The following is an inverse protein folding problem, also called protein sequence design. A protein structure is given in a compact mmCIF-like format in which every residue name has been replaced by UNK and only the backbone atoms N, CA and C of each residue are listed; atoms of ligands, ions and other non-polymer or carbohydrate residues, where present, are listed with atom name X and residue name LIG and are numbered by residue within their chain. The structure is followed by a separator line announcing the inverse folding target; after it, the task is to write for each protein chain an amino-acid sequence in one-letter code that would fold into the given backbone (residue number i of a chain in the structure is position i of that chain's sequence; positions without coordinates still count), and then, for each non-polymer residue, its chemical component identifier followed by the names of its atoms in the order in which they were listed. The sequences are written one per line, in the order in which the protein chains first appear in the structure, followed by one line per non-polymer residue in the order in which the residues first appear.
data_IF_997357465486
#
_entry.id   IF_997357465486
#
_cell.length_a   1.000
_cell.length_b   1.000
_cell.length_c   1.000
_cell.angle_alpha   90.00
_cell.angle_beta   90.00
_cell.angle_gamma   90.00
#
_symmetry.space_group_name_H-M   'P 1'
#
loop_
_entity.id
_entity.type
_entity.pdbx_description
1 polymer ?
#
# COMPACT_ATOMS: atom_id res chain seq x y z
N UNK A 1 -29.07 20.42 -5.25
CA UNK A 1 -29.69 20.36 -3.88
C UNK A 1 -29.54 18.94 -3.82
N UNK A 2 -28.74 18.77 -3.03
CA UNK A 2 -28.92 16.88 -1.96
C UNK A 2 -30.13 16.30 -2.15
N UNK A 3 -30.30 15.42 -3.09
CA UNK A 3 -31.38 14.38 -2.68
C UNK A 3 -31.51 13.95 -1.23
N UNK A 4 -32.65 13.82 -0.17
CA UNK A 4 -32.92 13.49 0.98
C UNK A 4 -33.07 12.16 0.92
N UNK A 5 -32.23 11.33 1.38
CA UNK A 5 -32.68 9.95 1.63
C UNK A 5 -33.42 9.53 2.32
N UNK A 6 -34.48 8.68 2.14
CA UNK A 6 -36.06 8.07 2.60
C UNK A 6 -35.83 6.65 3.46
N UNK A 7 -36.49 6.27 4.40
CA UNK A 7 -36.80 5.26 5.03
C UNK A 7 -37.05 4.40 3.87
N UNK A 8 -36.87 3.09 3.32
CA UNK A 8 -37.17 2.10 2.40
C UNK A 8 -36.42 2.68 0.74
N UNK A 9 -35.39 3.54 0.94
CA UNK A 9 -34.65 3.55 -0.50
C UNK A 9 -33.89 2.92 -0.70
N UNK A 10 -34.11 1.92 -1.90
CA UNK A 10 -32.83 0.71 -2.58
C UNK A 10 -31.60 1.97 -2.83
N UNK A 11 -30.41 1.76 -2.22
CA UNK A 11 -29.29 2.33 -1.91
C UNK A 11 -28.05 1.84 -1.99
N UNK A 12 -26.94 2.11 -3.10
CA UNK A 12 -25.64 1.53 -3.26
C UNK A 12 -24.44 2.40 -2.04
N UNK A 13 -23.84 2.02 -1.32
CA UNK A 13 -22.96 2.39 -0.24
C UNK A 13 -21.34 2.02 -0.73
N UNK A 14 -20.91 3.23 -0.85
CA UNK A 14 -19.36 3.01 -1.26
C UNK A 14 -18.47 3.60 0.35
N UNK A 15 -17.32 2.45 0.85
CA UNK A 15 -16.94 3.34 1.50
C UNK A 15 -15.59 3.46 1.02
N UNK A 16 -14.31 4.22 1.12
CA UNK A 16 -13.49 5.07 1.18
C UNK A 16 -12.42 4.76 1.90
N UNK A 17 -11.23 4.48 1.35
CA UNK A 17 -9.76 5.17 2.29
C UNK A 17 -10.03 3.44 3.40
N UNK A 18 -10.52 2.22 3.30
CA UNK A 18 -10.80 1.34 3.96
C UNK A 18 -9.40 0.15 3.82
N UNK A 19 -8.86 -0.12 5.35
CA UNK A 19 -8.13 -1.63 5.03
C UNK A 19 -8.76 -2.90 5.16
N UNK A 20 -8.46 -3.71 3.98
CA UNK A 20 -8.69 -5.32 4.27
C UNK A 20 -7.91 -5.49 5.77
N UNK A 21 -9.21 -6.56 6.30
CA UNK A 21 -8.07 -6.90 7.70
C UNK A 21 -8.17 -8.46 7.01
N UNK A 22 -9.60 -8.93 7.29
CA UNK A 22 -9.46 -10.69 7.15
C UNK A 22 -10.40 -11.19 6.28
N UNK A 23 -10.88 -11.98 5.65
CA UNK A 23 -12.33 -12.83 5.48
C UNK A 23 -12.33 -13.72 6.12
N UNK A 24 -13.86 -13.93 6.75
CA UNK A 24 -14.18 -15.13 7.56
C UNK A 24 -14.53 -16.21 6.00
N UNK A 25 -14.45 -17.81 6.81
CA UNK A 25 -15.05 -19.03 6.15
C UNK A 25 -16.83 -18.46 5.81
N UNK A 26 -17.38 -17.31 5.97
CA UNK A 26 -18.72 -17.51 5.30
C UNK A 26 -18.42 -16.23 4.57
N UNK A 27 -17.46 -15.98 3.93
CA UNK A 27 -17.44 -14.54 3.43
C UNK A 27 -17.42 -13.35 3.53
N UNK A 28 -17.27 -12.79 4.73
CA UNK A 28 -17.75 -11.87 5.34
C UNK A 28 -16.29 -11.34 5.55
N UNK A 29 -16.61 -9.68 4.81
CA UNK A 29 -14.66 -9.07 4.96
C UNK A 29 -15.33 -8.10 6.04
N UNK A 30 -13.95 -8.16 6.86
CA UNK A 30 -13.76 -7.40 8.16
C UNK A 30 -12.55 -5.90 7.83
N UNK A 31 -12.89 -5.10 8.02
CA UNK A 31 -12.44 -4.07 7.26
C UNK A 31 -11.62 -3.30 8.35
N UNK A 32 -10.84 -2.12 8.07
CA UNK A 32 -10.29 -0.90 9.14
C UNK A 32 -10.29 0.20 8.52
N UNK A 33 -11.09 0.52 9.01
CA UNK A 33 -11.16 2.10 8.93
C UNK A 33 -10.77 3.40 10.01
N UNK A 34 -10.68 4.71 9.82
CA UNK A 34 -10.69 5.54 10.69
C UNK A 34 -12.24 5.80 11.22
N UNK A 35 -12.94 5.69 12.54
CA UNK A 35 -14.36 6.42 12.68
C UNK A 35 -14.76 7.71 12.71
N UNK A 36 -15.42 8.33 11.90
CA UNK A 36 -15.68 9.76 12.06
C UNK A 36 -15.99 10.53 13.46
N UNK A 37 -16.14 9.74 14.39
CA UNK A 37 -16.75 10.07 15.74
C UNK A 37 -15.54 10.84 16.99
N UNK A 38 -14.56 9.82 16.77
CA UNK A 38 -13.44 9.47 17.60
C UNK A 38 -12.24 9.72 16.56
N UNK A 39 -11.97 9.67 15.49
CA UNK A 39 -11.35 9.15 14.91
C UNK A 39 -10.07 8.67 14.74
N UNK A 40 -10.41 7.29 15.75
CA UNK A 40 -9.84 6.46 15.97
C UNK A 40 -9.44 4.96 14.79
N UNK A 41 -9.08 4.09 15.17
CA UNK A 41 -9.25 2.87 14.50
C UNK A 41 -10.16 2.12 14.55
N UNK A 42 -11.34 1.92 13.89
CA UNK A 42 -12.12 0.30 14.42
C UNK A 42 -12.04 -0.25 13.18
N UNK A 43 -12.77 -1.78 13.73
CA UNK A 43 -12.95 -2.73 12.68
C UNK A 43 -14.19 -3.34 12.12
N UNK A 44 -14.68 -2.88 11.21
CA UNK A 44 -16.59 -3.04 10.42
C UNK A 44 -16.39 -4.35 9.80
N UNK A 45 -17.54 -5.06 9.95
CA UNK A 45 -17.78 -6.17 9.43
C UNK A 45 -18.88 -6.17 8.56
N UNK A 46 -18.09 -6.20 6.90
CA UNK A 46 -19.19 -6.36 5.52
C UNK A 46 -19.39 -7.44 5.71
N UNK A 47 -20.81 -7.66 4.92
CA UNK A 47 -21.26 -9.29 4.74
C UNK A 47 -20.65 -9.33 2.99
N UNK A 48 -21.43 -10.78 2.92
CA UNK A 48 -20.72 -11.23 1.54
C UNK A 48 -21.08 -10.58 0.18
N UNK A 49 -22.38 -9.64 0.18
CA UNK A 49 -22.58 -9.33 -0.81
C UNK A 49 -21.96 -7.98 -0.74
N UNK A 50 -20.91 -7.19 -0.13
CA UNK A 50 -20.29 -6.36 -0.47
C UNK A 50 -19.10 -6.32 -1.20
N UNK A 51 -19.30 -5.34 -2.37
CA UNK A 51 -18.09 -5.29 -3.26
C UNK A 51 -17.33 -5.01 -2.85
N UNK A 52 -16.05 -5.58 -3.47
CA UNK A 52 -14.76 -5.39 -2.25
C UNK A 52 -13.83 -5.35 -4.07
N UNK A 53 -13.57 -3.69 -3.65
CA UNK A 53 -12.09 -3.76 -5.32
C UNK A 53 -10.62 -3.33 -4.45
N UNK A 54 -9.78 -3.91 -5.04
CA UNK A 54 -8.57 -3.78 -4.72
C UNK A 54 -8.30 -2.48 -5.04
N UNK A 55 -7.87 -1.26 -4.35
CA UNK A 55 -7.70 -0.20 -5.00
C UNK A 55 -6.01 0.17 -4.87
N UNK A 56 -5.29 -0.94 -3.77
CA UNK A 56 -4.07 -0.86 -3.98
C UNK A 56 -3.36 -2.44 -5.19
N UNK A 57 -1.85 -1.86 -5.73
CA UNK A 57 -1.55 -3.11 -6.61
C UNK A 57 -1.02 -3.63 -6.03
N UNK A 58 -1.16 -5.14 -6.47
CA UNK A 58 -0.74 -6.18 -5.93
C UNK A 58 0.84 -6.28 -4.94
N UNK A 59 1.30 -5.60 -5.70
CA UNK A 59 2.88 -5.46 -5.27
C UNK A 59 3.13 -4.39 -3.69
N UNK A 60 1.62 -3.90 -3.41
CA UNK A 60 1.82 -2.94 -1.85
C UNK A 60 1.66 -3.55 -0.64
N UNK A 61 2.85 -3.17 0.42
CA UNK A 61 2.82 -2.35 0.41
C UNK A 61 4.01 -1.45 -0.16
N UNK A 62 4.99 -0.48 -0.42
CA UNK A 62 6.05 -0.09 -0.76
C UNK A 62 6.79 -0.44 0.15
N UNK A 63 8.10 -0.99 -0.61
CA UNK A 63 9.69 -1.47 -0.08
C UNK A 63 10.54 -0.61 0.18
N UNK A 64 11.69 0.07 1.07
CA UNK A 64 12.68 0.99 0.13
C UNK A 64 13.30 0.27 -1.19
N UNK A 65 13.60 1.42 -1.79
CA UNK A 65 14.29 1.29 -3.28
C UNK A 65 13.42 1.11 -3.51
N UNK A 66 11.76 0.80 -3.70
CA UNK A 66 11.25 0.76 -5.05
C UNK A 66 10.72 1.58 -5.34
N UNK A 67 10.61 1.72 -7.21
CA UNK A 67 10.30 3.07 -7.83
C UNK A 67 8.76 3.07 -8.28
N UNK A 68 8.04 3.68 -8.30
CA UNK A 68 6.81 3.92 -8.58
C UNK A 68 6.19 4.67 -9.49
N UNK A 69 5.30 4.64 -10.14
CA UNK A 69 4.34 5.89 -11.03
C UNK A 69 3.02 5.76 -11.09
N UNK A 70 2.77 7.27 -10.73
CA UNK A 70 1.31 7.75 -10.12
C UNK A 70 0.45 7.53 -11.78
N UNK A 71 -0.96 7.76 -11.09
CA UNK A 71 -1.85 8.25 -12.82
C UNK A 71 -1.55 9.76 -13.28
N UNK A 72 -1.05 10.37 -12.79
CA UNK A 72 -0.42 11.16 -13.91
C UNK A 72 1.32 11.05 -14.31
N UNK A 73 1.90 9.53 -14.30
CA UNK A 73 3.07 9.38 -14.97
C UNK A 73 4.24 9.94 -13.99
N UNK A 74 3.81 10.77 -12.96
CA UNK A 74 5.12 10.76 -12.01
C UNK A 74 5.79 9.52 -11.10
N UNK A 75 7.08 9.82 -11.32
CA UNK A 75 7.73 8.80 -10.23
C UNK A 75 7.83 8.94 -8.86
N UNK A 76 7.42 8.07 -8.32
CA UNK A 76 7.90 7.78 -6.54
C UNK A 76 8.64 6.79 -6.27
N UNK A 77 9.25 7.45 -5.44
CA UNK A 77 10.56 6.52 -4.64
C UNK A 77 10.03 6.35 -3.18
N UNK A 78 10.20 5.08 -2.43
CA UNK A 78 10.07 4.89 -1.54
C UNK A 78 11.59 4.88 -0.57
N UNK A 79 11.58 4.95 0.48
CA UNK A 79 12.76 4.85 1.35
C UNK A 79 12.36 4.82 2.59
N UNK A 80 13.30 4.41 3.60
CA UNK A 80 13.10 4.48 5.05
C UNK A 80 13.59 6.32 5.96
N UNK A 81 12.38 6.10 7.13
CA UNK A 81 12.56 7.74 7.49
C UNK A 81 14.15 7.79 8.39
N UNK A 82 14.25 8.60 8.55
CA UNK A 82 15.60 9.22 9.25
C UNK A 82 15.79 8.38 10.83
N UNK A 83 14.54 8.56 11.22
CA UNK A 83 14.49 7.86 12.88
C UNK A 83 13.64 6.83 13.05
N UNK A 84 13.01 6.07 11.76
CA UNK A 84 12.25 5.40 12.37
C UNK A 84 12.35 3.85 10.76
N UNK A 85 11.81 2.85 11.19
CA UNK A 85 11.54 2.01 10.33
C UNK A 85 10.31 2.26 9.25
N UNK A 86 9.59 2.96 9.32
CA UNK A 86 8.58 3.68 8.69
C UNK A 86 9.03 3.86 6.90
N UNK A 87 8.37 3.31 6.38
CA UNK A 87 8.39 3.83 4.68
C UNK A 87 7.77 5.05 4.31
N UNK A 88 8.75 6.16 3.40
CA UNK A 88 8.04 6.99 3.17
C UNK A 88 7.95 7.37 2.10
N UNK A 89 7.31 7.92 0.90
CA UNK A 89 7.43 8.21 -0.45
C UNK A 89 7.62 9.70 -0.32
N UNK A 90 8.92 9.97 -1.55
CA UNK A 90 8.98 11.11 -1.79
C UNK A 90 8.79 11.31 -3.86
N UNK A 91 8.33 12.58 -4.16
CA UNK A 91 8.18 12.34 -5.78
C UNK A 91 9.32 12.38 -6.80
N UNK A 92 10.22 12.21 -7.56
CA UNK A 92 10.73 12.34 -8.69
C UNK A 92 11.36 13.57 -8.85
N UNK A 93 9.58 14.89 -8.77
CA UNK A 93 9.23 16.21 -9.56
C UNK A 93 9.76 16.81 -8.23
N UNK A 94 10.74 17.72 -8.24
CA UNK A 94 11.35 18.98 -7.21
C UNK A 94 9.82 19.81 -7.16
N UNK A 95 8.76 20.41 -8.09
CA UNK A 95 7.89 21.00 -7.95
C UNK A 95 6.83 20.72 -7.22
N UNK A 96 6.96 19.24 -6.81
CA UNK A 96 5.83 18.96 -5.87
C UNK A 96 6.28 19.12 -4.57
N UNK A 97 7.49 19.62 -4.65
CA UNK A 97 7.65 20.36 -3.23
C UNK A 97 8.42 18.73 -2.00
N UNK A 98 9.63 19.13 -1.87
CA UNK A 98 10.44 17.81 -0.58
C UNK A 98 9.95 18.19 0.74
N UNK A 99 8.85 19.27 0.80
CA UNK A 99 8.80 19.77 1.97
C UNK A 99 7.54 18.76 2.90
N UNK A 100 7.25 17.64 2.27
CA UNK A 100 6.05 16.39 2.80
C UNK A 100 6.82 15.38 2.48
N UNK A 101 7.10 14.49 2.96
CA UNK A 101 7.49 12.84 2.56
C UNK A 101 6.31 12.06 2.97
N UNK A 102 5.10 12.25 2.04
CA UNK A 102 4.12 11.53 2.68
C UNK A 102 4.40 9.84 2.90
N UNK A 103 3.41 9.12 3.82
CA UNK A 103 3.53 7.81 3.85
C UNK A 103 2.46 7.41 2.52
N UNK A 104 3.38 6.09 2.49
CA UNK A 104 2.39 5.27 1.24
C UNK A 104 1.25 5.32 1.31
N UNK A 105 0.45 5.25 2.09
CA UNK A 105 -1.12 5.15 2.47
C UNK A 105 -1.97 6.87 2.00
N UNK A 106 -0.99 7.70 2.25
CA UNK A 106 -1.19 9.27 1.75
C UNK A 106 -0.67 9.38 0.32
N UNK A 107 -0.50 8.58 -0.29
CA UNK A 107 0.16 9.17 -2.03
C UNK A 107 -0.40 8.59 -2.48
N UNK A 108 -1.23 7.15 -2.22
CA UNK A 108 -2.04 6.05 -2.51
C UNK A 108 -3.49 7.29 -2.75
N UNK A 109 -3.92 7.37 -1.38
CA UNK A 109 -4.65 8.30 -1.69
C UNK A 109 -5.20 10.08 -2.69
N UNK A 110 -4.04 10.46 -2.26
CA UNK A 110 -4.16 11.48 -3.60
C UNK A 110 -3.50 11.63 -4.80
N UNK A 111 -2.65 10.74 -4.92
CA UNK A 111 -2.50 10.25 -5.94
C UNK A 111 -2.35 9.33 -6.97
N UNK A 112 -3.17 7.62 -6.20
CA UNK A 112 -3.18 6.81 -6.57
C UNK A 112 -4.23 6.54 -8.30
N UNK A 113 -4.04 5.54 -9.07
CA UNK A 113 -3.52 4.51 -8.26
C UNK A 113 -2.09 4.53 -8.51
N UNK A 114 -1.20 3.57 -8.06
CA UNK A 114 0.15 3.68 -8.06
C UNK A 114 0.63 2.53 -9.30
N UNK A 115 1.95 2.18 -9.89
CA UNK A 115 2.33 0.97 -10.30
C UNK A 115 3.87 0.92 -10.05
N UNK A 116 3.87 -0.27 -9.85
CA UNK A 116 5.37 -0.86 -9.49
C UNK A 116 6.11 -0.54 -10.39
N UNK A 117 7.38 0.20 -11.11
CA UNK A 117 8.20 0.27 -11.89
C UNK A 117 9.77 -0.66 -11.71
N UNK A 118 9.95 -0.21 -10.49
CA UNK A 118 11.36 -1.06 -10.31
C UNK A 118 11.31 -1.49 -8.64
N UNK A 119 11.66 -2.89 -8.34
CA UNK A 119 11.99 -3.24 -6.97
C UNK A 119 12.74 -4.07 -7.23
N UNK A 120 14.23 -3.99 -6.46
CA UNK A 120 15.57 -4.56 -6.39
C UNK A 120 14.79 -5.86 -5.61
N UNK A 121 15.08 -7.12 -5.78
CA UNK A 121 15.02 -8.56 -5.35
C UNK A 121 16.39 -8.71 -4.61
N UNK A 122 15.92 -9.28 -3.62
CA UNK A 122 17.26 -9.37 -2.89
C UNK A 122 17.79 -10.97 -3.02
N UNK A 123 18.22 -11.15 -4.20
CA UNK A 123 18.97 -11.95 -5.04
C UNK A 123 20.02 -11.36 -5.90
N UNK A 124 21.11 -11.20 -5.02
CA UNK A 124 22.34 -11.52 -5.61
C UNK A 124 23.16 -11.07 -4.02
N UNK A 125 23.75 -12.28 -3.32
CA UNK A 125 24.65 -11.99 -1.99
C UNK A 125 24.79 -13.18 -1.22
N UNK A 126 24.71 -14.37 -2.03
CA UNK A 126 25.43 -15.91 -1.15
C UNK A 126 26.13 -16.49 -2.29
N UNK A 127 27.66 -15.10 -2.09
CA UNK A 127 28.62 -15.86 -3.05
C UNK A 127 29.23 -16.88 -1.89
N UNK A 128 28.78 -18.06 -2.27
CA UNK A 128 29.71 -19.36 -1.48
C UNK A 128 31.12 -19.40 -2.24
N UNK A 129 31.75 -18.84 -1.28
CA UNK A 129 33.34 -18.96 -1.49
C UNK A 129 33.53 -20.61 -1.30
N UNK A 130 33.47 -21.20 -2.77
CA UNK A 130 33.83 -22.13 -3.18
C UNK A 130 35.75 -22.08 -2.87
N UNK A 131 36.30 -22.63 -2.19
CA UNK A 131 37.31 -23.49 -2.00
C UNK A 131 37.32 -24.53 -2.06
N UNK A 132 37.76 -25.15 -3.54
CA UNK A 132 37.80 -26.33 -4.03
C UNK A 132 39.43 -26.28 -4.39
N UNK A 133 40.18 -27.85 -4.79
CA UNK A 133 41.06 -28.10 -4.83
C UNK A 133 42.58 -28.05 -4.24
N UNK A 134 43.67 -28.36 -3.34
CA UNK A 134 44.16 -29.31 -4.39
C UNK A 134 45.21 -30.59 -3.36
N UNK A 135 44.89 -31.72 -2.87
CA UNK A 135 45.15 -32.95 -4.29
C UNK A 135 47.04 -33.13 -3.27
N UNK A 136 47.65 -34.04 -2.59
CA UNK A 136 48.92 -33.86 -2.32
C UNK A 136 49.03 -35.31 -1.64
N UNK A 137 49.53 -36.58 -1.89
CA UNK A 137 49.90 -38.08 -1.71
C UNK A 137 50.99 -37.58 -1.48
N UNK A 138 51.10 -38.39 -0.31
CA UNK A 138 52.41 -39.78 0.15
C UNK A 138 52.32 -40.25 1.86
#
# INVERSE_FOLDING_TARGET
MADTLKRGDLIDVTIKGVRFNEQDGHGCVSIIAVDCLDGERANWRMPPQAEVTRVAPAEWPPRPGDKWRDRHGSAWFAFYGLEAREVFMIPADPVRGPLSTPTPDEVLSKVGPLTLVHREDEQAGVSEHGTDATGGAR
#
